data_IF_635015460863
#
_entry.id   IF_635015460863
#
_cell.length_a   1.000
_cell.length_b   1.000
_cell.length_c   1.000
_cell.angle_alpha   90.00
_cell.angle_beta   90.00
_cell.angle_gamma   90.00
#
_symmetry.space_group_name_H-M   'P 1'
#
loop_
_entity.id
_entity.type
_entity.pdbx_description
1 polymer ?
#
# COMPACT_ATOMS: atom_id res chain seq x y z
N UNK A 1 -4.33 -50.47 -14.28
CA UNK A 1 -3.84 -51.81 -13.04
C UNK A 1 -2.43 -51.35 -12.78
N UNK A 2 -2.73 -51.86 -11.45
CA UNK A 2 -1.51 -52.02 -10.05
C UNK A 2 -0.69 -51.13 -10.07
N UNK A 3 0.16 -50.36 -9.53
CA UNK A 3 0.24 -50.80 -7.83
C UNK A 3 1.12 -49.59 -7.12
N UNK A 4 0.48 -49.31 -5.70
CA UNK A 4 0.77 -48.62 -4.95
C UNK A 4 2.60 -48.90 -4.34
N UNK A 5 3.47 -47.72 -3.80
CA UNK A 5 4.12 -48.07 -2.45
C UNK A 5 4.53 -46.89 -1.89
N UNK A 6 4.10 -46.50 -0.48
CA UNK A 6 4.39 -45.73 0.57
C UNK A 6 5.51 -46.23 1.01
N UNK A 7 6.17 -44.89 1.16
CA UNK A 7 7.35 -44.87 2.22
C UNK A 7 7.65 -43.91 3.11
N UNK A 8 7.10 -44.03 4.54
CA UNK A 8 7.12 -43.29 5.72
C UNK A 8 8.62 -43.22 6.20
N UNK A 9 9.32 -42.41 6.40
CA UNK A 9 10.27 -42.70 7.32
C UNK A 9 10.21 -41.56 8.30
N UNK A 10 9.75 -41.82 9.52
CA UNK A 10 9.67 -41.60 10.86
C UNK A 10 11.66 -41.58 11.16
N UNK A 11 11.97 -40.37 11.93
CA UNK A 11 13.33 -40.14 12.57
C UNK A 11 12.84 -39.90 14.42
N UNK A 12 12.94 -40.82 15.07
CA UNK A 12 12.43 -40.46 16.29
C UNK A 12 13.95 -39.70 17.07
N UNK A 13 14.21 -38.63 16.95
CA UNK A 13 15.50 -38.48 18.00
C UNK A 13 15.14 -37.90 19.48
N UNK A 14 15.31 -39.51 20.11
CA UNK A 14 14.76 -38.54 22.04
C UNK A 14 16.21 -37.91 22.46
N UNK A 15 16.13 -36.66 22.47
CA UNK A 15 17.15 -35.94 23.67
C UNK A 15 16.80 -35.65 24.76
N UNK A 16 17.18 -36.04 25.88
CA UNK A 16 17.05 -36.71 27.47
C UNK A 16 16.76 -34.88 28.17
N UNK A 17 15.73 -35.15 28.84
CA UNK A 17 15.60 -34.02 29.92
C UNK A 17 16.66 -33.98 30.85
N UNK A 18 17.35 -32.80 30.83
CA UNK A 18 18.35 -31.93 31.62
C UNK A 18 17.45 -31.47 32.67
N UNK A 19 16.47 -31.68 33.84
CA UNK A 19 16.21 -31.04 34.54
C UNK A 19 16.71 -30.12 35.36
N UNK A 20 17.01 -28.50 34.87
CA UNK A 20 17.42 -27.38 35.41
C UNK A 20 16.18 -26.67 36.82
N UNK A 21 16.49 -26.78 37.64
CA UNK A 21 15.79 -26.58 38.50
C UNK A 21 15.82 -24.86 38.60
N UNK A 22 14.72 -24.30 37.96
CA UNK A 22 14.93 -23.22 37.64
C UNK A 22 13.85 -22.68 38.59
N UNK A 23 14.91 -21.64 39.53
CA UNK A 23 13.98 -20.77 41.01
C UNK A 23 13.01 -19.97 40.26
N UNK A 24 11.88 -19.61 40.65
CA UNK A 24 10.88 -18.97 40.00
C UNK A 24 11.61 -17.51 40.33
N UNK A 25 12.33 -16.76 39.36
CA UNK A 25 12.47 -15.29 39.23
C UNK A 25 11.34 -14.76 39.78
N UNK A 26 11.59 -14.06 40.69
CA UNK A 26 10.47 -12.96 40.93
C UNK A 26 10.08 -12.36 39.54
N UNK A 27 8.52 -12.38 39.29
CA UNK A 27 8.49 -11.35 37.99
C UNK A 27 8.25 -9.69 39.09
N UNK A 28 9.14 -8.94 37.67
CA UNK A 28 9.61 -7.72 38.73
C UNK A 28 8.42 -7.34 37.86
N UNK A 29 7.30 -6.85 38.87
CA UNK A 29 5.82 -6.01 38.65
C UNK A 29 6.12 -5.23 37.46
N UNK A 30 6.45 -5.08 36.23
CA UNK A 30 6.75 -4.19 34.75
C UNK A 30 5.47 -3.64 34.54
N UNK A 31 5.44 -2.23 36.11
CA UNK A 31 4.57 -1.56 36.10
C UNK A 31 4.73 -0.66 34.63
N UNK A 32 2.92 -1.06 33.75
CA UNK A 32 2.94 -0.60 32.43
C UNK A 32 3.15 0.65 32.57
N UNK A 33 4.68 1.25 32.40
CA UNK A 33 5.04 2.67 31.84
C UNK A 33 3.94 3.66 31.26
N UNK A 34 3.14 4.26 31.47
CA UNK A 34 2.01 4.84 31.33
C UNK A 34 2.31 5.51 30.46
N UNK A 35 2.21 4.87 29.15
CA UNK A 35 2.86 6.19 27.64
C UNK A 35 2.14 7.66 28.23
N UNK A 36 2.93 8.49 28.83
CA UNK A 36 2.45 9.90 28.94
C UNK A 36 2.28 10.86 27.73
N UNK A 37 0.51 10.86 27.16
CA UNK A 37 0.52 11.72 26.04
C UNK A 37 0.33 12.88 26.32
N UNK A 38 0.56 13.92 25.48
CA UNK A 38 1.16 15.12 25.38
C UNK A 38 -0.25 15.73 25.48
N UNK A 39 -1.31 15.03 24.59
CA UNK A 39 -2.50 16.25 24.85
C UNK A 39 -3.79 15.33 25.15
N UNK A 40 -3.54 15.95 26.61
CA UNK A 40 -4.34 15.55 27.85
C UNK A 40 -5.73 16.11 27.83
N UNK A 41 -6.75 14.76 27.81
CA UNK A 41 -8.14 15.02 27.58
C UNK A 41 -8.50 14.85 26.46
N UNK A 42 -7.69 14.40 24.95
CA UNK A 42 -8.31 14.45 23.70
C UNK A 42 -7.88 13.58 23.26
N UNK A 43 -9.21 13.31 21.87
CA UNK A 43 -9.13 11.83 21.29
C UNK A 43 -8.11 12.36 19.98
N UNK A 44 -7.15 11.70 19.41
CA UNK A 44 -6.83 11.59 18.36
C UNK A 44 -6.71 9.91 17.80
N UNK A 45 -6.63 10.18 16.35
CA UNK A 45 -6.44 9.06 15.51
C UNK A 45 -5.33 9.07 14.70
N UNK A 46 -4.31 7.84 14.85
CA UNK A 46 -3.19 7.53 14.04
C UNK A 46 -3.12 6.82 12.88
N UNK A 47 -2.30 7.03 11.99
CA UNK A 47 -1.85 6.01 10.86
C UNK A 47 -0.94 5.71 10.88
N UNK A 48 -0.55 4.15 10.68
CA UNK A 48 0.51 3.26 10.98
C UNK A 48 0.65 2.15 9.67
N UNK A 49 1.82 1.97 9.56
CA UNK A 49 2.08 0.99 8.17
C UNK A 49 1.13 1.10 7.01
N UNK A 50 1.28 2.58 6.63
CA UNK A 50 0.65 3.00 5.06
C UNK A 50 1.47 2.54 4.00
N UNK A 51 0.77 1.25 3.32
CA UNK A 51 1.54 1.01 2.05
C UNK A 51 0.74 1.33 0.88
N UNK A 52 1.34 1.86 -0.30
CA UNK A 52 0.72 2.18 -1.40
C UNK A 52 1.66 1.20 -2.29
N UNK A 53 1.25 -0.06 -2.63
CA UNK A 53 2.06 -0.94 -3.77
C UNK A 53 1.30 -0.52 -4.95
N UNK A 54 2.34 -0.73 -5.94
CA UNK A 54 1.83 0.01 -7.44
C UNK A 54 2.04 -1.36 -7.83
N UNK A 55 1.23 -1.46 -8.74
CA UNK A 55 2.00 -2.74 -9.64
C UNK A 55 0.96 -2.75 -11.32
N UNK A 56 2.20 -3.06 -12.27
CA UNK A 56 1.92 -2.76 -13.55
C UNK A 56 1.20 -3.68 -14.38
N UNK A 57 -0.10 -3.04 -14.90
CA UNK A 57 -0.88 -4.59 -15.25
C UNK A 57 -0.34 -4.65 -16.67
N UNK A 58 -0.14 -3.92 -17.49
CA UNK A 58 0.19 -3.21 -18.83
C UNK A 58 0.85 -2.77 -19.12
N UNK A 59 1.47 -2.78 -20.60
CA UNK A 59 2.53 -2.29 -21.18
C UNK A 59 3.13 -2.38 -22.25
N UNK A 60 2.72 -1.35 -23.17
CA UNK A 60 3.28 -1.35 -24.61
C UNK A 60 4.92 -0.24 -24.75
N UNK A 61 5.49 -0.72 -25.65
CA UNK A 61 6.48 0.15 -26.09
C UNK A 61 6.83 0.33 -27.46
N UNK A 62 6.50 1.72 -27.89
CA UNK A 62 7.03 2.51 -28.93
C UNK A 62 8.33 2.87 -29.35
N UNK A 63 8.86 2.47 -30.48
CA UNK A 63 9.87 2.90 -31.06
C UNK A 63 10.16 3.57 -32.13
N UNK A 64 11.06 5.36 -32.12
CA UNK A 64 9.88 5.83 -33.02
C UNK A 64 11.76 5.64 -34.42
N UNK A 65 11.33 4.80 -35.21
CA UNK A 65 12.72 4.93 -36.12
C UNK A 65 12.60 5.81 -37.53
N UNK A 66 11.81 6.72 -37.19
CA UNK A 66 11.64 7.56 -38.37
C UNK A 66 12.99 8.67 -38.32
N UNK A 67 13.65 8.76 -39.50
CA UNK A 67 14.24 10.10 -39.41
C UNK A 67 13.76 11.43 -39.44
N UNK A 68 12.97 11.46 -38.24
CA UNK A 68 12.05 12.66 -37.82
C UNK A 68 11.67 12.49 -36.19
N UNK A 69 11.35 13.74 -35.98
CA UNK A 69 10.58 13.58 -34.10
C UNK A 69 8.71 12.87 -34.97
N UNK A 70 8.38 11.75 -34.14
CA UNK A 70 7.18 11.93 -34.29
C UNK A 70 6.38 12.37 -33.21
N UNK A 71 5.38 12.80 -33.25
CA UNK A 71 4.19 12.97 -32.31
C UNK A 71 2.93 12.17 -31.82
N UNK A 72 2.58 11.47 -30.92
CA UNK A 72 1.92 10.78 -30.61
C UNK A 72 0.78 11.20 -29.95
N UNK A 73 -0.72 10.99 -29.99
CA UNK A 73 -1.54 11.67 -28.38
C UNK A 73 -1.76 10.08 -28.10
N UNK A 74 -1.91 10.26 -26.98
CA UNK A 74 -2.68 9.09 -25.47
C UNK A 74 -3.68 9.52 -24.78
N UNK A 75 -4.61 9.12 -24.78
CA UNK A 75 -5.40 9.17 -23.63
C UNK A 75 -5.01 8.37 -22.39
N UNK A 76 -4.82 9.46 -21.09
CA UNK A 76 -4.19 8.60 -20.19
C UNK A 76 -5.61 8.91 -19.11
N UNK A 77 -6.14 7.77 -18.28
CA UNK A 77 -7.05 8.24 -17.57
C UNK A 77 -6.11 8.22 -15.89
N UNK A 78 -6.72 9.79 -15.47
CA UNK A 78 -6.27 10.08 -14.56
C UNK A 78 -7.46 9.69 -12.98
N UNK A 79 -7.28 8.67 -12.47
CA UNK A 79 -8.38 8.87 -11.44
C UNK A 79 -8.24 9.78 -10.35
N UNK A 80 -8.91 10.49 -9.47
CA UNK A 80 -8.30 11.24 -8.18
C UNK A 80 -9.11 10.15 -7.26
N UNK A 81 -9.84 9.70 -7.40
CA UNK A 81 -10.80 9.05 -5.97
C UNK A 81 -10.97 7.56 -5.86
N UNK A 82 -10.30 7.19 -4.92
CA UNK A 82 -10.17 5.70 -4.02
C UNK A 82 -11.44 5.11 -3.29
N UNK A 83 -12.22 3.91 -3.47
CA UNK A 83 -12.88 3.64 -2.60
C UNK A 83 -12.41 3.03 -1.59
N UNK A 84 -12.62 3.08 -0.46
CA UNK A 84 -11.92 2.39 0.60
C UNK A 84 -12.89 1.74 1.74
N UNK A 85 -12.42 0.11 2.04
CA UNK A 85 -13.43 -0.16 3.34
C UNK A 85 -12.45 -0.14 4.56
N UNK A 86 -13.08 0.01 5.64
CA UNK A 86 -12.67 -0.49 7.00
C UNK A 86 -13.02 -1.38 7.88
N UNK A 87 -11.85 -2.07 8.10
CA UNK A 87 -12.49 -3.22 8.82
C UNK A 87 -12.24 -2.83 10.05
N UNK A 88 -13.50 -2.56 10.35
CA UNK A 88 -13.49 -1.89 12.50
C UNK A 88 -14.57 -3.18 13.43
N UNK A 89 -13.20 -2.79 14.33
CA UNK A 89 -13.76 -3.03 15.79
C UNK A 89 -15.27 -2.26 16.10
N UNK A 90 -16.18 -2.71 16.57
CA UNK A 90 -17.36 -2.62 16.71
C UNK A 90 -17.51 -1.15 17.78
N UNK A 91 -17.90 0.02 17.73
CA UNK A 91 -17.85 1.03 18.00
C UNK A 91 -17.68 2.27 17.47
N UNK A 92 -16.85 1.91 16.04
CA UNK A 92 -15.91 3.39 15.65
C UNK A 92 -16.98 3.56 13.89
N UNK A 93 -18.25 3.03 13.82
CA UNK A 93 -18.40 2.75 12.64
C UNK A 93 -19.59 3.97 12.07
N UNK A 94 -19.60 4.80 13.24
CA UNK A 94 -19.71 6.54 12.76
C UNK A 94 -18.80 7.38 12.79
N UNK A 95 -17.33 7.33 12.70
CA UNK A 95 -16.16 8.15 12.84
C UNK A 95 -15.32 7.11 11.34
N UNK A 96 -15.59 6.95 10.19
CA UNK A 96 -15.32 6.47 9.45
C UNK A 96 -14.74 7.78 8.31
N UNK A 97 -15.57 8.78 8.24
CA UNK A 97 -15.50 9.37 7.41
C UNK A 97 -13.77 10.21 8.38
N UNK A 98 -13.62 10.41 9.30
CA UNK A 98 -12.24 11.02 10.18
C UNK A 98 -11.31 9.98 9.95
N UNK A 99 -11.29 8.58 9.86
CA UNK A 99 -10.52 7.72 9.22
C UNK A 99 -9.96 7.83 7.64
N UNK A 100 -10.69 7.91 6.96
CA UNK A 100 -10.54 8.52 5.46
C UNK A 100 -9.84 9.36 5.99
N UNK A 101 -10.40 10.85 6.07
CA UNK A 101 -9.91 12.01 5.84
C UNK A 101 -8.29 11.72 6.38
N UNK A 102 -7.92 10.95 7.59
CA UNK A 102 -6.57 10.98 8.22
C UNK A 102 -6.03 9.93 7.16
N UNK A 103 -6.22 9.10 6.19
CA UNK A 103 -6.07 8.38 5.27
C UNK A 103 -5.54 9.06 4.40
N UNK A 104 -6.19 9.50 3.70
CA UNK A 104 -6.10 11.23 2.70
C UNK A 104 -4.79 11.88 3.02
N UNK A 105 -4.84 12.25 4.10
CA UNK A 105 -3.18 13.29 4.37
C UNK A 105 -2.12 12.44 4.53
N UNK A 106 -1.96 11.35 5.02
CA UNK A 106 -1.07 9.84 5.14
C UNK A 106 -1.14 9.90 4.04
N UNK A 107 -1.50 8.94 3.21
CA UNK A 107 -1.39 8.58 1.51
C UNK A 107 -1.21 9.80 0.95
N UNK A 108 -1.51 11.12 0.87
CA UNK A 108 -1.38 12.11 -0.39
C UNK A 108 -2.67 11.30 -1.26
N UNK A 109 -3.31 10.96 -1.17
CA UNK A 109 -4.48 10.19 -2.54
C UNK A 109 -6.10 10.58 -2.13
N UNK A 110 -6.73 11.09 -2.70
CA UNK A 110 -8.23 11.35 -2.38
C UNK A 110 -9.11 10.02 -2.00
N UNK A 111 -9.22 9.62 -0.85
CA UNK A 111 -9.93 8.29 -0.08
C UNK A 111 -11.72 8.76 -0.19
N UNK A 112 -12.60 8.84 -1.15
CA UNK A 112 -13.99 7.79 -1.33
C UNK A 112 -14.01 6.83 -0.39
N UNK A 113 -15.14 7.40 0.85
CA UNK A 113 -15.46 6.52 1.69
C UNK A 113 -16.65 5.31 1.12
N UNK A 114 -17.35 4.49 1.90
CA UNK A 114 -17.87 3.49 1.14
C UNK A 114 -19.13 4.02 0.73
N UNK A 115 -19.69 3.87 -0.36
CA UNK A 115 -20.62 4.30 -1.62
C UNK A 115 -20.06 5.24 -2.42
N UNK A 116 -18.77 6.35 -2.35
CA UNK A 116 -18.32 7.43 -3.36
C UNK A 116 -17.71 6.24 -4.21
N UNK A 117 -17.96 6.71 -5.73
CA UNK A 117 -17.80 6.41 -6.77
C UNK A 117 -16.28 7.15 -7.21
N UNK A 118 -15.85 6.25 -8.37
CA UNK A 118 -14.27 6.43 -8.41
C UNK A 118 -14.50 7.58 -9.58
N UNK A 119 -14.43 8.87 -9.13
CA UNK A 119 -14.23 10.30 -10.34
C UNK A 119 -13.04 9.96 -11.15
N UNK A 120 -13.09 9.96 -13.02
CA UNK A 120 -11.82 9.86 -13.96
C UNK A 120 -11.97 11.24 -14.42
N UNK A 121 -10.85 11.67 -14.61
CA UNK A 121 -10.63 12.59 -16.27
C UNK A 121 -10.02 11.87 -17.23
N UNK A 122 -10.11 11.96 -18.55
CA UNK A 122 -9.51 11.75 -19.72
C UNK A 122 -8.67 12.89 -19.76
N UNK A 123 -7.29 12.46 -19.06
CA UNK A 123 -5.99 13.54 -20.32
C UNK A 123 -5.21 13.34 -21.37
N UNK A 124 -5.52 14.35 -22.19
CA UNK A 124 -4.80 13.81 -23.65
C UNK A 124 -3.30 14.30 -23.10
N UNK A 125 -2.64 13.26 -23.49
CA UNK A 125 -1.27 13.38 -23.45
C UNK A 125 -0.96 13.89 -24.60
N UNK A 126 -0.32 14.74 -25.17
CA UNK A 126 0.08 14.55 -26.06
C UNK A 126 1.75 14.81 -26.36
N UNK A 127 2.72 13.82 -27.03
CA UNK A 127 4.16 13.57 -26.70
C UNK A 127 5.05 13.40 -28.06
N UNK A 128 5.86 14.32 -28.08
CA UNK A 128 7.02 14.58 -28.92
C UNK A 128 7.91 13.37 -28.90
N UNK A 129 7.64 12.42 -29.35
CA UNK A 129 9.22 11.71 -29.32
C UNK A 129 10.04 11.30 -30.79
N UNK A 130 11.05 11.81 -30.11
CA UNK A 130 12.73 11.61 -31.16
C UNK A 130 12.75 10.48 -31.02
N UNK A 131 13.58 10.99 -32.90
CA UNK A 131 14.38 10.02 -33.17
C UNK A 131 15.42 8.87 -32.64
N UNK A 132 15.02 7.35 -33.21
CA UNK A 132 15.88 6.71 -32.40
C UNK A 132 15.52 6.81 -30.79
N UNK A 133 14.41 6.84 -30.41
CA UNK A 133 14.07 6.87 -28.67
C UNK A 133 12.82 6.11 -28.78
N UNK A 134 12.92 5.26 -27.20
CA UNK A 134 11.47 4.83 -27.15
C UNK A 134 10.66 5.47 -26.02
N UNK A 135 9.05 5.34 -26.71
CA UNK A 135 8.45 5.62 -25.37
C UNK A 135 7.93 4.46 -24.73
N UNK A 136 7.04 4.40 -23.78
CA UNK A 136 6.38 3.22 -23.48
C UNK A 136 5.30 4.11 -22.45
N UNK A 137 3.91 3.36 -23.10
CA UNK A 137 2.74 3.60 -22.47
C UNK A 137 2.41 2.29 -21.68
N UNK A 138 1.72 2.96 -20.32
CA UNK A 138 1.59 1.77 -19.08
C UNK A 138 0.13 2.09 -18.62
N UNK A 139 0.03 1.17 -18.06
CA UNK A 139 -1.33 1.00 -17.29
C UNK A 139 -1.11 -0.23 -16.16
N UNK A 140 -1.79 0.59 -15.01
CA UNK A 140 -1.03 -0.06 -13.69
C UNK A 140 -1.94 0.06 -12.57
N UNK A 141 -2.06 0.09 -11.25
CA UNK A 141 -3.07 0.38 -9.91
C UNK A 141 -2.37 0.17 -8.84
N UNK A 142 -2.47 1.75 -8.32
CA UNK A 142 -2.62 1.98 -6.80
C UNK A 142 -3.19 1.16 -5.90
N UNK A 143 -2.74 0.67 -4.80
CA UNK A 143 -3.25 -0.13 -3.80
C UNK A 143 -3.52 1.12 -2.43
N UNK A 144 -4.06 1.30 -1.79
CA UNK A 144 -3.65 1.52 -0.52
C UNK A 144 -4.18 1.02 0.70
N UNK A 145 -3.19 0.60 1.66
CA UNK A 145 -3.84 -0.27 3.10
C UNK A 145 -2.98 1.07 4.16
N UNK A 146 -3.30 0.81 5.85
CA UNK A 146 -3.15 1.21 6.43
C UNK A 146 -3.82 0.58 7.34
N UNK A 147 -2.99 0.76 9.01
CA UNK A 147 -3.67 -0.02 10.08
C UNK A 147 -3.81 1.61 10.72
N UNK A 148 -5.34 1.72 11.60
CA UNK A 148 -5.54 3.01 11.96
C UNK A 148 -5.78 2.61 13.79
N UNK A 149 -5.41 3.50 14.69
CA UNK A 149 -5.79 3.40 15.89
C UNK A 149 -6.53 4.57 16.16
N UNK A 150 -7.53 4.56 17.19
CA UNK A 150 -8.24 5.92 18.02
C UNK A 150 -7.46 6.11 19.56
N UNK A 151 -6.97 6.83 19.94
CA UNK A 151 -6.46 6.94 21.23
C UNK A 151 -7.06 8.17 21.84
N UNK A 152 -7.31 7.79 23.17
CA UNK A 152 -7.71 8.92 24.27
C UNK A 152 -6.82 9.19 25.40
N UNK A 153 -6.70 10.14 25.57
CA UNK A 153 -5.38 10.58 26.53
C UNK A 153 -6.33 11.65 27.65
N UNK A 154 -6.05 10.21 28.92
CA UNK A 154 -7.17 10.64 30.07
C UNK A 154 -6.47 11.94 30.73
N UNK A 155 -6.83 12.72 31.56
CA UNK A 155 -6.58 13.96 31.86
C UNK A 155 -5.74 13.44 33.58
N UNK A 156 -4.98 12.37 33.38
CA UNK A 156 -4.40 11.75 34.05
C UNK A 156 -3.25 11.65 33.53
N UNK A 157 -3.01 11.63 31.93
CA UNK A 157 -1.59 11.32 31.46
C UNK A 157 -1.89 9.96 30.52
N UNK A 158 -3.07 9.26 30.73
CA UNK A 158 -2.85 7.80 30.29
C UNK A 158 -3.28 7.75 29.32
N UNK A 159 -2.48 7.36 28.40
CA UNK A 159 -3.57 6.41 27.02
C UNK A 159 -4.40 5.54 26.77
N UNK A 160 -5.58 5.47 26.33
CA UNK A 160 -6.63 4.95 26.52
C UNK A 160 -6.68 4.57 24.47
N UNK A 161 -6.07 3.28 24.80
CA UNK A 161 -6.84 2.57 22.77
C UNK A 161 -8.33 2.78 22.94
N UNK A 162 -8.99 3.54 21.81
CA UNK A 162 -10.49 3.60 22.22
C UNK A 162 -10.60 2.89 20.86
N UNK A 163 -9.97 2.18 19.81
CA UNK A 163 -10.03 1.57 18.76
C UNK A 163 -9.34 1.41 18.19
N UNK A 164 -9.04 0.26 17.29
CA UNK A 164 -8.37 0.07 15.98
C UNK A 164 -9.03 -1.46 14.64
N UNK A 165 -7.96 -0.78 14.00
CA UNK A 165 -7.90 -1.65 12.82
C UNK A 165 -7.05 -1.74 11.58
N UNK A 166 -7.69 -1.98 10.12
CA UNK A 166 -7.37 -1.65 9.35
C UNK A 166 -7.76 -1.08 7.96
N UNK A 167 -7.32 -0.03 7.58
CA UNK A 167 -8.07 0.49 5.78
C UNK A 167 -7.25 -0.08 4.90
N UNK A 168 -8.25 -0.49 3.97
CA UNK A 168 -7.71 -0.83 2.90
C UNK A 168 -8.75 -0.56 1.37
N UNK A 169 -7.66 0.15 0.17
CA UNK A 169 -8.52 0.31 -0.90
C UNK A 169 -9.48 -0.58 -1.73
N UNK A 170 -10.36 -0.95 -2.51
CA UNK A 170 -11.20 -1.85 -2.70
C UNK A 170 -10.66 -2.09 -4.30
N UNK A 171 -11.05 -0.75 -4.81
CA UNK A 171 -10.61 -0.48 -6.53
C UNK A 171 -8.83 -0.54 -6.50
N UNK A 172 -8.75 -1.42 -7.21
CA UNK A 172 -7.42 -0.66 -8.27
C UNK A 172 -7.71 0.60 -8.69
N UNK A 173 -7.09 1.62 -8.41
CA UNK A 173 -6.84 3.09 -8.91
C UNK A 173 -6.11 2.71 -10.09
N UNK A 174 -6.78 2.81 -11.16
CA UNK A 174 -6.09 2.82 -12.89
C UNK A 174 -5.23 3.53 -12.42
N UNK A 175 -3.77 3.67 -13.14
CA UNK A 175 -2.87 4.47 -13.39
C UNK A 175 -2.71 4.47 -14.63
N UNK A 176 -2.92 5.14 -15.23
CA UNK A 176 -2.46 5.48 -17.04
C UNK A 176 -1.42 6.55 -17.44
N UNK A 177 -0.95 6.19 -18.35
CA UNK A 177 0.34 6.98 -18.78
C UNK A 177 1.76 6.81 -19.89
N UNK A 178 2.22 7.68 -20.51
CA UNK A 178 3.51 7.39 -20.60
C UNK A 178 4.56 7.73 -20.18
N UNK A 179 5.56 7.21 -20.45
CA UNK A 179 7.19 7.50 -20.02
C UNK A 179 8.05 7.60 -20.98
N UNK A 180 9.29 8.09 -21.42
CA UNK A 180 10.52 8.35 -21.97
C UNK A 180 11.43 7.14 -21.35
N UNK A 181 11.87 6.51 -22.16
CA UNK A 181 12.80 5.41 -21.62
C UNK A 181 14.25 6.45 -21.00
N UNK A 182 14.01 7.85 -22.00
CA UNK A 182 15.65 8.27 -21.95
C UNK A 182 15.22 9.47 -20.93
N UNK A 183 14.34 9.79 -19.83
CA UNK A 183 13.88 10.41 -19.15
C UNK A 183 13.83 10.00 -17.75
N UNK A 184 14.35 10.30 -16.66
CA UNK A 184 14.10 10.02 -15.42
C UNK A 184 12.75 10.29 -15.22
N UNK A 185 12.23 9.16 -14.48
CA UNK A 185 10.46 9.09 -13.46
C UNK A 185 10.79 9.37 -12.20
N UNK A 186 9.75 10.04 -11.78
CA UNK A 186 9.59 10.74 -10.48
C UNK A 186 9.96 9.18 -9.45
N UNK A 187 10.55 9.07 -8.37
CA UNK A 187 10.62 7.52 -8.18
C UNK A 187 9.28 7.43 -7.12
N UNK A 188 9.32 6.28 -6.76
CA UNK A 188 7.71 6.05 -6.49
C UNK A 188 6.48 6.29 -7.20
N UNK A 189 6.88 6.45 -8.84
CA UNK A 189 5.48 7.07 -9.00
C UNK A 189 5.05 5.25 -10.17
N UNK A 190 4.02 4.88 -10.92
CA UNK A 190 3.72 4.45 -11.58
C UNK A 190 4.81 4.38 -12.88
N UNK A 191 5.12 5.61 -13.32
CA UNK A 191 5.81 5.66 -14.37
C UNK A 191 7.64 5.12 -14.30
N UNK A 192 7.79 5.41 -12.96
CA UNK A 192 9.60 4.46 -12.57
C UNK A 192 9.02 3.06 -12.33
N UNK A 193 7.58 2.69 -12.01
CA UNK A 193 7.62 1.31 -11.94
C UNK A 193 8.05 0.73 -13.50
N UNK A 194 6.91 1.24 -14.83
CA UNK A 194 7.02 1.14 -15.86
C UNK A 194 8.13 1.25 -16.61
N UNK A 195 8.83 2.13 -16.27
CA UNK A 195 10.57 2.23 -16.59
C UNK A 195 11.22 1.63 -16.52
N UNK A 196 11.29 0.68 -15.22
CA UNK A 196 12.37 -0.06 -14.74
C UNK A 196 12.08 -1.41 -15.30
N UNK A 197 10.80 -1.80 -15.89
CA UNK A 197 10.18 -2.92 -16.08
C UNK A 197 10.09 -3.65 -17.98
N UNK A 198 9.99 -2.05 -18.37
CA UNK A 198 10.14 -1.67 -19.64
C UNK A 198 11.12 -1.30 -20.99
N UNK A 199 11.80 -0.32 -19.79
CA UNK A 199 12.65 0.11 -20.65
C UNK A 199 14.35 -0.39 -20.46
N UNK A 200 14.37 -1.13 -19.12
CA UNK A 200 15.87 -1.67 -19.07
C UNK A 200 15.96 -3.33 -19.65
N UNK A 201 15.00 -3.64 -20.41
CA UNK A 201 15.08 -4.95 -21.37
C UNK A 201 15.56 -6.03 -20.56
N UNK A 202 15.93 -6.43 -19.19
CA UNK A 202 15.86 -7.76 -18.99
C UNK A 202 14.53 -8.38 -18.86
N UNK A 203 13.86 -8.89 -19.72
CA UNK A 203 13.20 -10.18 -19.42
C UNK A 203 13.26 -11.47 -19.48
#
# INVERSE_FOLDING_TARGET
MRTLSKVLLAVALAFGASAIAATPAAAEDVTPMALLCDNLGETWYSMTNVSKPKELTHGERYYNGSGSNVTTSFVAKHHSTITASISVTAGVKGEAGTIFAKLEASASVTVAGEYASTSGTDVGITATLPHGKYLIAYRGYLTVSANWGKYYCTTSGTMQTKGEGSVKSWNEVPETGVQRCDLSAPSGSMAYVAKARLCDGTW
#
